data_IF_137655585645
#
_entry.id   IF_137655585645
#
_cell.length_a   1.000
_cell.length_b   1.000
_cell.length_c   1.000
_cell.angle_alpha   90.00
_cell.angle_beta   90.00
_cell.angle_gamma   90.00
#
_symmetry.space_group_name_H-M   'P 1'
#
loop_
_entity.id
_entity.type
_entity.pdbx_description
1 polymer ?
#
# COMPACT_ATOMS: atom_id res chain seq x y z
N UNK A 1 7.04 -42.37 -31.27
CA UNK A 1 6.44 -42.32 -30.15
C UNK A 1 7.16 -41.50 -28.98
N UNK A 2 7.24 -40.68 -29.03
CA UNK A 2 7.62 -40.05 -27.86
C UNK A 2 7.61 -40.26 -26.46
N UNK A 3 8.20 -40.55 -25.44
CA UNK A 3 7.95 -41.04 -24.25
C UNK A 3 8.05 -39.69 -23.34
N UNK A 4 5.96 -39.19 -22.96
CA UNK A 4 6.10 -38.67 -22.26
C UNK A 4 6.52 -38.75 -20.99
N UNK A 5 7.33 -38.14 -20.03
CA UNK A 5 7.41 -38.25 -18.65
C UNK A 5 6.28 -37.36 -18.20
N UNK A 6 5.51 -38.39 -17.03
CA UNK A 6 4.44 -37.51 -16.41
C UNK A 6 5.54 -36.77 -15.07
N UNK A 7 4.69 -35.88 -14.43
CA UNK A 7 5.32 -35.40 -12.83
C UNK A 7 4.20 -36.21 -12.39
N UNK A 8 4.74 -36.84 -11.69
CA UNK A 8 4.33 -38.06 -10.22
C UNK A 8 3.11 -37.03 -9.24
N UNK A 9 3.52 -35.79 -9.03
CA UNK A 9 2.92 -34.97 -8.32
C UNK A 9 1.92 -34.41 -8.57
N UNK A 10 1.63 -33.37 -9.52
CA UNK A 10 0.47 -32.82 -10.17
C UNK A 10 -0.24 -33.01 -11.13
N UNK A 11 -0.27 -34.25 -11.64
CA UNK A 11 -1.37 -34.78 -12.17
C UNK A 11 -1.48 -33.69 -13.66
N UNK A 12 -1.26 -32.79 -13.70
CA UNK A 12 -1.50 -32.03 -14.75
C UNK A 12 -0.63 -31.85 -16.08
N UNK A 13 -1.11 -32.06 -17.08
CA UNK A 13 -0.44 -31.68 -18.66
C UNK A 13 -0.79 -30.08 -18.82
N UNK A 14 0.29 -29.18 -18.83
CA UNK A 14 0.36 -28.33 -19.85
C UNK A 14 1.75 -28.62 -20.71
N UNK A 15 1.99 -28.26 -21.54
CA UNK A 15 2.76 -28.05 -22.29
C UNK A 15 3.31 -27.14 -22.99
N UNK A 16 3.14 -26.27 -22.78
CA UNK A 16 3.40 -23.96 -23.07
C UNK A 16 3.75 -23.71 -22.28
N UNK A 17 3.54 -24.26 -20.56
CA UNK A 17 3.68 -23.11 -19.91
C UNK A 17 4.43 -23.88 -18.43
N UNK A 18 5.65 -23.36 -18.08
CA UNK A 18 6.70 -23.78 -17.24
C UNK A 18 6.17 -23.39 -15.89
N UNK A 19 4.94 -23.58 -15.26
CA UNK A 19 4.62 -23.44 -14.18
C UNK A 19 3.29 -24.92 -13.57
N UNK A 20 3.71 -24.89 -11.99
CA UNK A 20 2.61 -26.52 -12.11
C UNK A 20 2.16 -25.42 -10.28
N UNK A 21 0.76 -25.43 -10.66
CA UNK A 21 0.12 -25.18 -9.36
C UNK A 21 -0.36 -25.90 -8.37
N UNK A 22 0.08 -26.17 -7.38
CA UNK A 22 -0.44 -26.62 -6.23
C UNK A 22 -0.61 -28.36 -5.75
N UNK A 23 -0.06 -29.17 -5.07
CA UNK A 23 -0.74 -30.23 -4.36
C UNK A 23 -1.13 -29.75 -2.57
N UNK A 24 -1.99 -29.84 -2.40
CA UNK A 24 -2.52 -29.84 -0.63
C UNK A 24 -1.83 -30.04 0.69
N UNK A 25 -0.66 -31.13 0.25
CA UNK A 25 0.17 -31.78 1.23
C UNK A 25 1.19 -31.06 2.19
N UNK A 26 1.66 -29.93 1.46
CA UNK A 26 2.20 -29.05 1.60
C UNK A 26 2.63 -27.53 1.68
N UNK A 27 2.01 -27.78 3.17
CA UNK A 27 1.64 -26.17 3.66
C UNK A 27 2.97 -26.03 3.85
N UNK A 28 3.65 -24.84 3.80
CA UNK A 28 5.24 -23.91 3.84
C UNK A 28 6.38 -24.07 3.51
N UNK A 29 6.11 -24.32 1.79
CA UNK A 29 7.81 -24.39 1.21
C UNK A 29 6.75 -24.22 -0.54
N UNK A 30 7.53 -23.02 -1.19
CA UNK A 30 7.01 -22.91 -2.44
C UNK A 30 8.41 -23.77 -3.47
N UNK A 31 7.85 -23.90 -4.43
CA UNK A 31 8.97 -24.61 -5.48
C UNK A 31 8.99 -23.76 -6.88
N UNK A 32 10.10 -23.21 -7.50
CA UNK A 32 10.18 -22.68 -8.37
C UNK A 32 10.88 -23.97 -9.34
N UNK A 33 10.11 -24.42 -10.12
CA UNK A 33 10.56 -25.42 -11.86
C UNK A 33 11.08 -25.19 -12.74
N UNK A 34 12.06 -25.30 -12.46
CA UNK A 34 13.10 -24.23 -13.78
C UNK A 34 13.70 -26.32 -14.32
N UNK A 35 13.42 -26.47 -15.34
CA UNK A 35 14.06 -27.66 -16.35
C UNK A 35 13.34 -28.98 -16.09
N UNK A 36 12.36 -28.89 -14.95
CA UNK A 36 11.74 -30.10 -13.93
C UNK A 36 13.06 -31.13 -12.84
N UNK A 37 13.92 -30.19 -12.68
CA UNK A 37 14.57 -30.56 -11.37
C UNK A 37 14.42 -29.45 -10.49
N UNK A 38 14.46 -29.72 -9.25
CA UNK A 38 13.94 -29.16 -8.00
C UNK A 38 15.32 -28.07 -7.75
N UNK A 39 15.39 -27.18 -7.87
CA UNK A 39 16.77 -26.06 -7.90
C UNK A 39 17.11 -25.42 -6.61
N UNK A 40 16.22 -25.03 -6.01
CA UNK A 40 16.45 -24.57 -4.28
C UNK A 40 15.43 -25.07 -3.19
N UNK A 41 16.48 -24.95 -2.20
CA UNK A 41 15.10 -24.82 -0.78
C UNK A 41 15.49 -23.37 -0.64
N UNK A 42 14.16 -22.00 -0.50
CA UNK A 42 14.76 -21.07 0.05
C UNK A 42 14.15 -21.07 1.35
N UNK A 43 15.40 -20.87 2.26
CA UNK A 43 15.44 -20.85 3.37
C UNK A 43 15.15 -19.29 3.48
N UNK A 44 14.25 -19.19 4.65
CA UNK A 44 13.95 -17.76 5.41
C UNK A 44 14.79 -17.18 6.26
N UNK A 45 15.78 -16.53 5.25
CA UNK A 45 17.26 -15.52 5.79
C UNK A 45 16.47 -14.83 6.83
N UNK A 46 16.60 -14.82 8.06
CA UNK A 46 16.33 -13.61 8.40
C UNK A 46 17.15 -12.31 8.14
N UNK A 47 18.27 -12.76 7.74
CA UNK A 47 19.39 -11.61 7.38
C UNK A 47 19.21 -10.81 6.29
N UNK A 48 17.66 -10.84 5.20
CA UNK A 48 17.97 -10.28 4.48
C UNK A 48 16.43 -9.33 4.77
N UNK A 49 16.27 -8.89 6.05
CA UNK A 49 14.89 -8.08 6.23
C UNK A 49 15.56 -6.53 6.22
N UNK A 50 15.06 -6.27 5.11
CA UNK A 50 15.11 -4.82 5.47
C UNK A 50 14.36 -4.00 6.59
N UNK A 51 15.06 -3.72 7.99
CA UNK A 51 14.45 -3.30 9.04
C UNK A 51 14.08 -1.84 8.55
N UNK A 52 14.93 -1.32 7.72
CA UNK A 52 14.23 0.19 7.92
C UNK A 52 13.09 0.33 6.96
N UNK A 53 13.22 -0.74 5.86
CA UNK A 53 11.82 -0.29 4.90
C UNK A 53 10.72 -0.49 5.94
N UNK A 54 10.76 -1.58 6.78
CA UNK A 54 9.73 -2.30 7.10
C UNK A 54 9.29 -0.86 8.26
N UNK A 55 10.12 -0.33 8.82
CA UNK A 55 10.09 0.88 9.87
C UNK A 55 9.22 1.85 9.37
N UNK A 56 9.47 2.64 7.88
CA UNK A 56 9.00 3.25 6.80
C UNK A 56 7.64 2.60 6.60
N UNK A 57 7.66 1.73 6.16
CA UNK A 57 6.14 1.16 5.79
C UNK A 57 5.01 0.81 7.38
N UNK A 58 5.40 0.66 8.74
CA UNK A 58 4.82 0.32 10.02
C UNK A 58 4.41 1.98 10.09
N UNK A 59 5.14 3.02 9.96
CA UNK A 59 5.34 4.51 9.98
C UNK A 59 3.74 5.19 9.16
N UNK A 60 3.91 4.69 8.06
CA UNK A 60 2.91 4.97 7.28
C UNK A 60 1.85 4.37 7.28
N UNK A 61 1.65 2.86 8.28
CA UNK A 61 0.69 2.47 8.63
C UNK A 61 0.05 3.69 9.49
N UNK A 62 0.92 3.88 10.70
CA UNK A 62 0.52 4.52 11.72
C UNK A 62 -0.40 5.88 11.78
N UNK A 63 0.57 6.52 10.61
CA UNK A 63 0.54 7.74 9.87
C UNK A 63 -1.30 7.88 9.62
N UNK A 64 -1.67 6.78 8.58
CA UNK A 64 -2.99 6.58 7.78
C UNK A 64 -4.04 6.24 9.13
N UNK A 65 -3.77 5.63 9.87
CA UNK A 65 -4.05 5.27 10.79
C UNK A 65 -4.98 6.69 11.98
N UNK A 66 -4.02 7.07 12.51
CA UNK A 66 -4.12 8.17 13.31
C UNK A 66 -5.09 9.21 12.22
N UNK A 67 -5.14 9.70 10.99
CA UNK A 67 -5.52 10.51 10.44
C UNK A 67 -7.11 10.11 10.02
N UNK A 68 -7.33 8.76 10.06
CA UNK A 68 -8.78 8.26 9.33
C UNK A 68 -9.50 7.92 10.69
N UNK A 69 -8.55 6.96 11.92
CA UNK A 69 -9.61 6.64 12.66
C UNK A 69 -10.58 7.28 13.34
N UNK A 70 -10.57 9.00 13.63
CA UNK A 70 -11.89 9.50 13.90
C UNK A 70 -13.11 9.44 12.92
N UNK A 71 -12.85 9.12 11.85
CA UNK A 71 -13.84 9.15 10.39
C UNK A 71 -14.44 7.67 10.42
N UNK A 72 -13.87 6.62 10.77
CA UNK A 72 -14.51 5.47 9.94
C UNK A 72 -13.99 4.19 11.20
N UNK A 73 -14.15 3.05 10.89
CA UNK A 73 -13.19 1.75 11.36
C UNK A 73 -12.11 1.36 10.70
N UNK A 74 -11.02 1.60 10.87
CA UNK A 74 -9.89 1.22 10.24
C UNK A 74 -8.99 0.01 11.15
N UNK A 75 -8.75 -0.99 10.34
CA UNK A 75 -7.57 -1.94 10.53
C UNK A 75 -6.76 -2.40 9.94
N UNK A 76 -5.82 -1.97 11.00
CA UNK A 76 -4.58 -2.16 10.41
C UNK A 76 -3.79 -3.65 10.44
N UNK A 77 -3.06 -4.17 9.12
CA UNK A 77 -2.94 -5.68 8.64
C UNK A 77 -3.70 -6.45 8.96
N UNK A 78 -5.40 -6.36 8.64
CA UNK A 78 -6.40 -7.15 8.27
C UNK A 78 -6.06 -8.07 7.60
N UNK A 79 -5.80 -9.38 8.17
CA UNK A 79 -6.11 -10.35 8.03
C UNK A 79 -7.27 -10.62 6.83
N UNK A 80 -7.53 -11.62 5.84
CA UNK A 80 -8.10 -11.71 4.71
C UNK A 80 -8.54 -13.36 4.89
N UNK A 81 -9.68 -13.23 5.49
CA UNK A 81 -10.36 -15.09 6.05
C UNK A 81 -9.80 -16.02 4.80
N UNK A 82 -9.61 -17.10 5.15
CA UNK A 82 -9.45 -18.36 4.62
C UNK A 82 -8.74 -18.28 2.96
N UNK A 83 -7.24 -16.74 2.88
CA UNK A 83 -6.48 -16.57 2.31
C UNK A 83 -5.16 -16.99 2.38
N UNK A 84 -4.49 -17.15 1.64
CA UNK A 84 -2.95 -17.34 2.07
C UNK A 84 -1.88 -16.08 1.24
N UNK A 85 -2.89 -15.25 1.14
CA UNK A 85 -2.14 -14.32 0.84
C UNK A 85 -1.92 -12.72 1.66
N UNK A 86 -0.47 -12.24 1.81
CA UNK A 86 -0.32 -11.61 3.04
C UNK A 86 -1.70 -10.26 3.26
N UNK A 87 -1.71 -9.75 4.76
CA UNK A 87 -2.28 -9.09 5.11
C UNK A 87 -2.64 -7.46 4.26
N UNK A 88 -3.39 -7.16 4.80
CA UNK A 88 -4.03 -5.57 4.29
C UNK A 88 -3.34 -4.60 5.13
N UNK A 89 -2.60 -3.95 4.39
CA UNK A 89 -1.69 -2.62 5.23
C UNK A 89 -2.82 -1.92 6.42
N UNK A 90 -3.66 -1.65 5.26
CA UNK A 90 -5.02 -0.81 5.94
C UNK A 90 -6.21 -1.07 5.40
N UNK A 91 -7.18 -1.69 5.96
CA UNK A 91 -8.79 -1.61 5.47
C UNK A 91 -9.13 -0.08 6.10
N UNK A 92 -9.94 0.47 5.40
CA UNK A 92 -10.76 1.95 5.66
C UNK A 92 -12.15 1.67 5.58
N UNK A 93 -13.44 1.88 6.80
CA UNK A 93 -14.61 1.54 5.99
C UNK A 93 -15.11 2.94 6.73
N UNK A 94 -15.62 4.16 6.39
CA UNK A 94 -15.97 5.21 6.70
C UNK A 94 -17.71 5.26 7.77
N UNK A 95 -17.55 5.99 8.52
CA UNK A 95 -18.79 6.17 9.07
C UNK A 95 -19.40 7.48 9.08
N UNK A 96 -18.89 8.23 8.44
CA UNK A 96 -19.66 10.12 8.24
C UNK A 96 -19.55 9.69 6.58
N UNK A 97 -20.54 10.44 5.99
CA UNK A 97 -20.95 10.56 4.81
C UNK A 97 -19.77 11.28 3.85
N UNK A 98 -19.35 12.47 4.62
CA UNK A 98 -18.33 13.09 3.99
C UNK A 98 -17.23 13.55 5.06
N UNK A 99 -16.43 13.33 4.43
CA UNK A 99 -14.74 13.32 5.74
C UNK A 99 -14.05 14.99 5.57
N UNK A 100 -13.50 15.46 6.30
CA UNK A 100 -13.27 16.64 6.16
C UNK A 100 -12.47 17.43 5.23
N UNK A 101 -12.35 18.76 4.79
CA UNK A 101 -11.59 18.70 3.71
C UNK A 101 -10.50 19.43 3.62
N UNK A 102 -10.16 19.58 5.07
CA UNK A 102 -8.28 19.81 5.86
C UNK A 102 -7.95 18.18 5.67
N UNK A 103 -8.47 17.21 4.75
CA UNK A 103 -7.47 15.91 4.88
C UNK A 103 -7.47 15.82 3.43
N UNK A 104 -8.23 16.68 2.31
CA UNK A 104 -7.59 17.35 1.14
C UNK A 104 -7.85 15.58 0.19
N UNK A 105 -7.20 15.17 -0.72
CA UNK A 105 -7.02 14.05 -1.58
C UNK A 105 -6.93 12.97 -0.63
N UNK A 106 -6.74 12.68 0.83
CA UNK A 106 -6.49 11.84 1.77
C UNK A 106 -8.07 10.71 1.49
N UNK A 107 -9.00 12.19 2.24
CA UNK A 107 -10.79 12.37 2.10
C UNK A 107 -11.08 11.53 1.05
N UNK A 108 -10.86 12.27 -0.40
CA UNK A 108 -11.69 11.60 -1.80
C UNK A 108 -10.99 9.81 -1.70
N UNK A 109 -9.94 9.61 -1.60
CA UNK A 109 -9.55 8.22 -1.47
C UNK A 109 -10.34 7.35 -0.45
N UNK A 110 -10.60 8.19 0.83
CA UNK A 110 -11.18 7.01 1.67
C UNK A 110 -12.78 7.49 2.02
N UNK A 111 -13.02 7.99 0.64
CA UNK A 111 -15.05 8.26 1.11
C UNK A 111 -15.78 7.34 0.88
N UNK A 112 -15.12 6.54 0.29
CA UNK A 112 -15.88 4.81 0.41
C UNK A 112 -14.56 4.07 1.31
N UNK A 113 -15.45 2.48 1.59
CA UNK A 113 -14.33 1.51 1.77
C UNK A 113 -13.26 1.40 1.11
N UNK A 114 -12.16 1.30 1.42
CA UNK A 114 -10.68 1.62 0.86
C UNK A 114 -9.69 0.57 1.30
N UNK A 115 -8.99 -0.12 1.15
CA UNK A 115 -8.03 -0.74 0.79
C UNK A 115 -6.57 0.51 0.73
N UNK A 116 -5.79 0.62 1.42
CA UNK A 116 -4.88 1.38 1.25
C UNK A 116 -3.53 1.01 1.64
N UNK A 117 -2.48 0.68 0.12
CA UNK A 117 -1.19 0.47 0.58
C UNK A 117 -0.19 0.98 0.30
N UNK A 118 0.46 1.50 1.34
CA UNK A 118 1.69 2.51 1.16
C UNK A 118 2.85 1.70 1.07
N UNK A 119 3.53 2.08 0.37
CA UNK A 119 4.99 1.85 0.26
C UNK A 119 5.95 3.29 0.28
N UNK A 120 7.13 2.46 0.89
CA UNK A 120 7.99 3.41 0.77
C UNK A 120 8.92 3.41 -0.38
N UNK A 121 9.25 2.42 -1.06
CA UNK A 121 9.99 2.21 -2.30
C UNK A 121 8.83 2.07 -3.54
N UNK A 122 9.16 2.48 -5.13
CA UNK A 122 8.84 2.33 -6.19
C UNK A 122 8.21 1.19 -6.26
N UNK A 123 6.71 1.08 -6.69
CA UNK A 123 6.15 -0.42 -6.34
C UNK A 123 5.99 -1.34 -7.60
N UNK A 124 6.82 -2.52 -7.46
CA UNK A 124 7.01 -3.35 -8.69
C UNK A 124 5.42 -4.04 -9.36
N UNK A 125 5.54 -4.49 -10.66
CA UNK A 125 4.25 -4.99 -11.16
C UNK A 125 3.87 -5.96 -10.13
N UNK A 126 4.85 -7.13 -9.81
CA UNK A 126 4.13 -7.68 -9.16
C UNK A 126 3.77 -7.57 -7.50
N UNK A 127 3.98 -6.40 -7.04
CA UNK A 127 3.41 -5.98 -5.61
C UNK A 127 1.76 -5.45 -6.17
N UNK A 128 1.89 -4.59 -7.00
CA UNK A 128 0.49 -4.17 -7.41
C UNK A 128 -0.28 -5.43 -7.65
N UNK A 129 0.00 -6.65 -8.65
CA UNK A 129 -0.72 -7.83 -8.67
C UNK A 129 -1.37 -8.49 -7.24
N UNK A 130 -0.56 -8.10 -6.36
CA UNK A 130 -0.52 -8.77 -4.83
C UNK A 130 -1.44 -8.41 -4.37
N UNK A 131 -1.40 -6.63 -4.62
CA UNK A 131 -2.53 -5.67 -3.92
C UNK A 131 -3.91 -6.19 -4.93
N UNK A 132 -3.70 -6.26 -5.78
CA UNK A 132 -4.93 -6.68 -6.49
C UNK A 132 -5.76 -7.78 -5.92
N UNK A 133 -4.62 -8.77 -5.92
CA UNK A 133 -5.16 -10.05 -5.50
C UNK A 133 -5.55 -9.38 -4.31
N UNK A 134 -5.35 -9.30 -2.92
CA UNK A 134 -5.61 -8.73 -1.86
C UNK A 134 -7.26 -7.96 -1.73
N UNK A 135 -7.38 -7.03 -2.95
CA UNK A 135 -8.58 -6.39 -3.05
C UNK A 135 -10.04 -7.37 -3.46
N UNK A 136 -9.53 -8.45 -4.33
CA UNK A 136 -10.42 -9.19 -5.08
C UNK A 136 -10.77 -10.44 -4.17
N UNK A 137 -9.99 -10.92 -3.34
CA UNK A 137 -10.33 -11.74 -2.00
C UNK A 137 -11.50 -10.91 -0.67
N UNK A 138 -11.11 -9.60 -0.91
CA UNK A 138 -11.97 -9.26 -0.19
C UNK A 138 -13.46 -8.75 -0.89
N UNK A 139 -13.89 -8.69 -2.24
CA UNK A 139 -15.02 -8.54 -2.38
C UNK A 139 -15.50 -9.92 -2.52
N UNK A 140 -14.65 -11.35 -2.48
CA UNK A 140 -15.38 -12.48 -2.63
C UNK A 140 -16.20 -12.09 -1.12
N UNK A 141 -14.79 -12.14 -0.04
CA UNK A 141 -15.84 -11.93 1.48
C UNK A 141 -17.39 -10.88 1.27
N UNK A 142 -17.43 -9.69 0.66
CA UNK A 142 -18.29 -9.09 0.22
C UNK A 142 -19.69 -10.06 -0.26
N UNK A 143 -19.35 -10.44 -1.69
CA UNK A 143 -20.62 -11.47 -2.19
C UNK A 143 -21.00 -12.61 -1.58
N UNK A 144 -19.66 -13.43 -0.67
CA UNK A 144 -20.42 -14.43 0.42
C UNK A 144 -21.50 -13.50 1.67
N UNK A 145 -21.02 -12.84 2.01
CA UNK A 145 -21.55 -12.24 2.95
C UNK A 145 -23.40 -11.74 2.08
N UNK A 146 -23.62 -11.52 1.19
CA UNK A 146 -24.20 -10.89 -0.08
C UNK A 146 -25.43 -11.96 -0.23
N UNK A 147 -24.97 -13.22 -0.59
CA UNK A 147 -25.77 -14.12 -0.85
C UNK A 147 -26.24 -14.59 0.35
N UNK A 148 -25.44 -14.76 1.39
CA UNK A 148 -25.82 -15.42 2.80
C UNK A 148 -27.00 -14.30 3.60
N UNK A 149 -27.21 -12.88 3.04
CA UNK A 149 -27.82 -12.43 3.40
C UNK A 149 -28.84 -11.82 2.63
N UNK A 150 -29.23 -12.77 1.15
CA UNK A 150 -29.61 -12.19 0.36
C UNK A 150 -29.87 -10.91 -0.61
N UNK A 151 -28.93 -10.01 -0.18
CA UNK A 151 -28.67 -8.90 -0.87
C UNK A 151 -28.19 -9.19 -2.03
N UNK A 152 -29.24 -8.20 -3.19
CA UNK A 152 -28.76 -8.18 -4.84
C UNK A 152 -27.18 -7.21 -5.06
N UNK A 153 -26.38 -7.99 -5.27
CA UNK A 153 -24.81 -7.67 -5.46
C UNK A 153 -24.68 -6.07 -6.04
N UNK A 154 -25.49 -5.25 -7.12
CA UNK A 154 -25.38 -4.19 -7.74
C UNK A 154 -25.81 -3.34 -6.25
N UNK A 155 -26.13 -3.73 -5.33
CA UNK A 155 -25.81 -2.87 -4.10
C UNK A 155 -25.30 -2.35 -3.07
N UNK A 156 -24.42 -3.51 -3.80
CA UNK A 156 -22.96 -3.80 -2.75
C UNK A 156 -21.96 -2.49 -3.16
N UNK A 157 -21.59 -1.31 -1.71
CA UNK A 157 -20.63 -0.59 -2.19
C UNK A 157 -19.40 -1.48 -1.82
N UNK A 158 -18.73 -1.94 -2.70
CA UNK A 158 -17.52 -2.57 -2.85
C UNK A 158 -16.33 -1.33 -2.47
N UNK A 159 -15.06 -2.43 -1.95
CA UNK A 159 -13.90 -1.27 -1.59
C UNK A 159 -13.29 -0.76 -2.80
N UNK A 160 -12.51 0.14 -2.76
CA UNK A 160 -11.17 0.52 -3.43
C UNK A 160 -10.42 0.00 -3.07
N UNK A 161 -9.17 -0.06 -3.88
CA UNK A 161 -7.79 -0.35 -3.39
C UNK A 161 -6.88 1.29 -4.15
N UNK A 162 -6.03 1.69 -3.02
CA UNK A 162 -5.20 2.68 -3.69
C UNK A 162 -3.94 1.89 -3.34
N UNK A 163 -3.09 1.85 -4.16
CA UNK A 163 -1.33 1.68 -4.27
C UNK A 163 -0.99 2.76 -3.84
N UNK A 164 -0.50 3.52 -2.88
CA UNK A 164 0.71 4.81 -2.80
C UNK A 164 1.85 4.58 -2.89
N UNK A 165 2.81 5.04 -4.05
CA UNK A 165 3.58 5.23 -4.31
C UNK A 165 4.54 5.64 -4.34
N UNK A 166 5.97 6.30 -3.74
CA UNK A 166 6.92 7.55 -4.04
C UNK A 166 6.91 7.88 -5.24
N UNK A 167 7.40 6.98 -6.08
CA UNK A 167 7.31 6.76 -7.53
C UNK A 167 7.17 5.46 -8.33
N UNK A 168 6.74 5.74 -9.73
CA UNK A 168 6.58 4.47 -10.57
C UNK A 168 7.23 4.58 -11.98
N UNK A 169 7.35 3.43 -12.97
CA UNK A 169 7.46 3.83 -14.24
C UNK A 169 6.12 4.15 -15.42
N UNK A 170 6.22 5.00 -16.50
CA UNK A 170 5.19 4.41 -17.32
C UNK A 170 4.52 3.76 -17.97
N UNK A 171 5.83 2.48 -18.27
CA UNK A 171 6.03 1.51 -18.38
C UNK A 171 5.43 0.55 -17.44
N UNK A 172 5.59 0.99 -16.20
CA UNK A 172 4.58 -0.09 -15.63
C UNK A 172 2.70 0.56 -14.91
N UNK A 173 3.00 1.83 -15.14
CA UNK A 173 1.29 2.49 -15.48
C UNK A 173 0.51 2.00 -16.59
N UNK A 174 0.94 1.87 -17.68
CA UNK A 174 0.88 1.49 -19.07
C UNK A 174 0.48 -0.50 -18.89
N UNK A 175 1.51 -1.12 -18.25
CA UNK A 175 1.22 -2.84 -17.97
C UNK A 175 -0.03 -2.81 -17.81
N UNK A 176 -0.37 -1.94 -16.69
CA UNK A 176 -2.02 -2.20 -15.87
C UNK A 176 -3.17 -1.29 -16.54
N UNK A 177 -2.29 -0.70 -17.54
CA UNK A 177 -3.93 0.23 -17.90
C UNK A 177 -4.27 1.35 -17.22
N UNK A 178 -3.44 1.59 -16.22
CA UNK A 178 -3.59 2.55 -15.27
C UNK A 178 -3.41 4.10 -16.10
N UNK A 179 -4.59 5.01 -16.44
CA UNK A 179 -4.72 5.36 -16.87
C UNK A 179 -4.86 7.29 -15.54
N UNK A 180 -4.29 8.36 -16.21
CA UNK A 180 -4.47 9.43 -15.60
C UNK A 180 -5.95 9.57 -15.59
N UNK A 181 -6.61 10.07 -14.09
CA UNK A 181 -8.05 10.07 -14.50
C UNK A 181 -8.56 12.11 -14.93
N UNK A 182 -9.45 12.31 -15.65
CA UNK A 182 -9.65 13.40 -15.80
C UNK A 182 -10.27 14.27 -14.85
N UNK A 183 -9.82 15.10 -14.61
CA UNK A 183 -10.60 16.54 -14.01
C UNK A 183 -9.78 15.80 -12.23
N UNK A 184 -8.61 15.37 -12.44
CA UNK A 184 -8.02 15.06 -10.73
C UNK A 184 -6.89 15.69 -10.67
N UNK A 185 -6.65 15.76 -9.42
CA UNK A 185 -4.77 16.27 -9.18
C UNK A 185 -3.66 15.30 -10.11
N UNK A 186 -2.79 15.93 -10.19
CA UNK A 186 -1.55 15.28 -10.97
C UNK A 186 -1.08 13.90 -10.36
N UNK A 187 -0.82 12.64 -10.85
CA UNK A 187 0.21 11.45 -9.73
C UNK A 187 -1.49 10.46 -9.53
N UNK A 188 -2.78 10.72 -9.82
CA UNK A 188 -3.90 10.08 -9.86
C UNK A 188 -4.18 9.41 -11.17
N UNK A 189 -3.47 8.13 -10.98
CA UNK A 189 -3.79 6.50 -11.85
C UNK A 189 -4.99 5.39 -11.62
N UNK A 190 -5.64 5.45 -12.49
CA UNK A 190 -7.09 4.76 -12.15
C UNK A 190 -6.99 4.09 -13.31
N UNK A 191 -7.26 2.25 -13.02
CA UNK A 191 -7.57 1.24 -14.07
C UNK A 191 -9.13 1.30 -14.40
N UNK A 192 -9.50 0.32 -15.38
CA UNK A 192 -10.89 0.50 -16.01
C UNK A 192 -11.53 0.53 -14.40
N UNK A 193 -13.12 0.75 -14.66
CA UNK A 193 -13.96 0.89 -12.95
C UNK A 193 -14.28 -0.34 -12.20
N UNK A 194 -14.32 -1.09 -13.20
CA UNK A 194 -14.47 -2.85 -13.00
C UNK A 194 -13.14 -3.21 -11.53
N UNK A 195 -12.01 -2.97 -11.77
CA UNK A 195 -11.02 -3.24 -10.78
C UNK A 195 -11.27 -2.54 -9.33
N UNK A 196 -11.96 -1.35 -9.87
CA UNK A 196 -11.99 -0.17 -8.38
C UNK A 196 -10.33 -0.18 -7.80
N UNK A 197 -9.59 0.33 -8.12
CA UNK A 197 -7.98 0.37 -8.47
C UNK A 197 -7.61 1.43 -8.76
N UNK A 198 -6.85 2.18 -7.94
CA UNK A 198 -6.13 3.07 -8.17
C UNK A 198 -4.84 3.15 -8.05
N UNK A 199 -3.84 3.89 -8.21
CA UNK A 199 -2.26 3.92 -8.15
C UNK A 199 -2.09 5.31 -8.15
N UNK A 200 -1.89 5.90 -6.80
CA UNK A 200 -1.07 7.40 -6.47
C UNK A 200 0.20 7.26 -6.86
N UNK A 201 0.76 8.20 -7.72
CA UNK A 201 2.07 8.20 -7.87
C UNK A 201 2.67 9.72 -6.72
N UNK A 202 3.28 9.56 -5.70
CA UNK A 202 3.06 10.31 -4.81
C UNK A 202 3.92 11.60 -5.02
N UNK A 203 5.05 11.55 -5.91
CA UNK A 203 6.24 12.20 -6.76
C UNK A 203 5.72 13.40 -8.13
N UNK A 204 4.74 12.87 -8.44
CA UNK A 204 3.67 13.93 -9.37
C UNK A 204 2.47 14.44 -8.76
N UNK A 205 2.02 14.06 -7.22
CA UNK A 205 1.38 14.92 -6.41
C UNK A 205 1.74 16.57 -6.79
N UNK A 206 0.99 17.31 -6.81
CA UNK A 206 0.87 18.98 -7.15
C UNK A 206 1.49 19.25 -5.54
N UNK A 207 2.16 20.64 -5.29
CA UNK A 207 2.82 20.97 -4.08
C UNK A 207 1.56 22.27 -3.83
N UNK A 208 0.39 21.69 -2.75
CA UNK A 208 -0.57 22.31 -2.65
C UNK A 208 -1.09 21.65 -1.19
N UNK A 209 -2.24 22.22 -0.71
CA UNK A 209 -2.70 21.86 1.11
C UNK A 209 -3.52 20.57 0.50
N UNK A 210 -3.82 20.05 -0.69
CA UNK A 210 -4.98 18.92 -0.62
C UNK A 210 -4.37 17.92 -0.81
N UNK A 211 -3.02 17.88 -1.39
CA UNK A 211 -2.41 16.80 -1.24
C UNK A 211 -0.95 16.43 -0.13
N UNK A 212 -0.96 17.60 0.82
CA UNK A 212 -0.09 18.04 1.60
C UNK A 212 0.47 16.11 2.35
N UNK A 213 -1.36 15.68 2.88
CA UNK A 213 -1.11 13.89 3.68
C UNK A 213 -0.53 13.33 3.35
N UNK A 214 -0.50 13.36 1.79
CA UNK A 214 0.13 11.90 1.12
C UNK A 214 1.59 12.44 0.85
N UNK A 215 1.72 13.75 -0.29
CA UNK A 215 3.33 13.68 -0.05
C UNK A 215 4.33 13.55 1.40
N UNK A 216 3.73 13.93 2.30
CA UNK A 216 4.52 13.52 3.70
C UNK A 216 4.80 11.91 3.73
N UNK A 217 4.01 11.19 3.07
CA UNK A 217 4.48 9.75 3.12
C UNK A 217 5.34 9.58 1.72
N UNK A 218 5.56 10.47 0.99
CA UNK A 218 6.72 10.17 -0.32
C UNK A 218 7.93 10.35 0.47
N UNK A 219 9.25 10.87 -0.45
CA UNK A 219 10.11 10.85 -0.81
C UNK A 219 11.44 12.10 -0.48
N UNK A 220 12.59 12.21 -0.43
CA UNK A 220 13.55 13.21 -0.59
C UNK A 220 12.90 14.32 -0.45
N UNK A 221 12.65 15.33 -2.02
CA UNK A 221 11.95 17.03 -1.96
C UNK A 221 10.87 17.21 -1.43
N UNK A 222 9.70 15.96 -1.91
CA UNK A 222 8.18 15.88 -2.16
C UNK A 222 8.09 15.78 -0.52
N UNK A 223 8.68 15.16 0.25
CA UNK A 223 8.73 14.81 1.62
C UNK A 223 9.09 16.45 2.11
N UNK A 224 10.22 16.79 2.05
CA UNK A 224 10.77 17.55 2.70
C UNK A 224 9.85 18.98 2.87
N UNK A 225 9.37 19.05 1.38
CA UNK A 225 8.16 20.35 1.28
C UNK A 225 6.91 20.19 2.00
N UNK A 226 6.22 18.64 2.21
CA UNK A 226 4.98 18.46 2.87
C UNK A 226 5.24 18.83 4.34
N UNK A 227 6.50 18.24 4.87
CA UNK A 227 7.31 18.64 6.00
C UNK A 227 7.26 20.19 6.35
N UNK A 228 7.85 20.90 5.57
CA UNK A 228 8.03 22.49 5.56
C UNK A 228 6.08 23.15 5.77
N UNK A 229 5.12 22.63 4.99
CA UNK A 229 4.48 22.98 4.93
C UNK A 229 2.94 23.11 6.02
N UNK A 230 3.34 21.31 6.52
CA UNK A 230 2.63 21.33 7.96
C UNK A 230 2.91 21.91 9.14
N UNK A 231 4.31 22.44 8.66
CA UNK A 231 5.10 23.10 10.21
C UNK A 231 4.46 24.81 10.17
N UNK A 232 4.42 24.95 8.53
CA UNK A 232 3.61 26.44 8.56
C UNK A 232 2.10 26.19 8.15
N UNK A 233 1.38 25.45 8.79
CA UNK A 233 0.17 25.29 8.87
C UNK A 233 -0.64 26.13 9.92
N UNK A 234 -1.53 26.83 9.77
CA UNK A 234 -2.29 27.90 11.40
C UNK A 234 -2.10 26.87 12.20
N UNK A 235 -2.18 27.62 13.65
CA UNK A 235 -1.74 27.01 14.48
C UNK A 235 -3.31 25.89 14.98
N UNK A 236 -4.38 26.68 14.56
CA UNK A 236 -5.75 26.15 14.91
C UNK A 236 -6.36 25.42 13.94
N UNK A 237 -5.37 24.85 12.55
CA UNK A 237 -5.49 23.93 11.90
C UNK A 237 -5.56 22.58 12.56
N UNK A 238 -7.04 21.49 12.14
CA UNK A 238 -7.67 20.87 13.21
C UNK A 238 -6.80 19.39 13.35
N UNK A 239 -5.65 19.29 11.96
CA UNK A 239 -4.84 18.33 11.70
C UNK A 239 -3.34 18.32 11.88
N UNK A 240 -2.93 19.98 12.73
CA UNK A 240 -1.46 20.37 12.52
C UNK A 240 -0.70 19.77 13.70
N UNK A 241 -1.54 19.70 15.05
CA UNK A 241 -1.10 18.54 15.94
C UNK A 241 -1.08 16.93 15.57
N UNK A 242 -2.06 16.28 15.00
CA UNK A 242 -1.95 14.87 14.31
C UNK A 242 -0.65 15.15 13.63
N UNK A 243 -0.38 15.34 12.67
CA UNK A 243 0.90 15.31 12.01
C UNK A 243 1.86 16.41 11.94
N UNK A 244 2.10 17.36 13.43
CA UNK A 244 3.27 17.12 14.42
C UNK A 244 4.04 16.05 15.20
N UNK A 245 2.63 15.64 15.64
CA UNK A 245 3.45 14.40 16.27
C UNK A 245 3.56 13.06 15.82
N UNK A 246 3.31 12.94 14.37
CA UNK A 246 3.73 11.52 13.37
C UNK A 246 5.44 12.52 12.95
N UNK A 247 5.48 13.10 12.85
CA UNK A 247 6.68 14.08 12.16
C UNK A 247 7.61 13.48 13.51
N UNK A 248 7.14 13.57 14.77
CA UNK A 248 8.13 12.99 16.27
C UNK A 248 8.16 11.79 16.06
N UNK A 249 7.16 11.02 15.98
CA UNK A 249 7.38 9.75 16.33
C UNK A 249 8.06 8.91 14.96
N UNK A 250 8.02 9.78 13.47
CA UNK A 250 9.04 9.57 11.79
C UNK A 250 10.75 9.53 13.02
N UNK A 251 10.74 11.00 13.60
CA UNK A 251 12.17 11.39 14.21
C UNK A 251 13.00 10.33 15.10
N UNK A 252 12.51 10.19 16.43
CA UNK A 252 12.37 8.79 17.24
C UNK A 252 12.96 7.58 16.47
N UNK A 253 11.77 7.36 15.44
CA UNK A 253 12.52 5.88 14.81
C UNK A 253 13.36 6.09 14.21
N UNK A 254 14.19 7.13 13.27
CA UNK A 254 15.24 7.69 12.68
C UNK A 254 16.34 7.71 13.52
N UNK A 255 16.55 8.42 14.43
CA UNK A 255 17.09 8.30 15.62
C UNK A 255 17.65 6.85 16.19
N UNK A 256 16.54 5.98 16.32
CA UNK A 256 16.95 4.86 16.84
C UNK A 256 17.47 4.06 15.72
N UNK A 257 17.26 4.04 14.08
CA UNK A 257 18.21 3.64 13.58
C UNK A 257 19.80 2.94 13.73
N UNK A 258 20.26 1.86 13.37
CA UNK A 258 21.75 1.59 13.69
C UNK A 258 22.89 2.57 12.97
N UNK A 259 21.70 2.39 11.70
CA UNK A 259 22.94 3.23 10.74
C UNK A 259 21.41 4.43 10.08
N UNK A 260 21.83 5.74 9.94
CA UNK A 260 21.21 6.47 9.40
C UNK A 260 22.55 7.18 8.05
N UNK A 261 21.48 7.06 6.58
CA UNK A 261 21.97 7.81 5.46
C UNK A 261 22.03 9.14 5.39
N UNK A 262 22.82 9.60 4.13
CA UNK A 262 22.44 11.18 4.14
C UNK A 262 20.94 11.81 4.30
N UNK A 263 19.72 10.87 3.46
CA UNK A 263 18.43 11.53 3.41
C UNK A 263 17.79 11.08 4.88
N UNK A 264 18.03 10.49 5.83
CA UNK A 264 17.89 10.52 6.99
C UNK A 264 18.47 11.63 8.00
N UNK A 265 19.78 11.68 7.72
CA UNK A 265 20.95 12.84 8.55
C UNK A 265 20.16 13.99 8.02
N UNK A 266 19.65 14.77 7.14
CA UNK A 266 19.15 15.53 6.38
C UNK A 266 18.14 15.56 7.10
N UNK A 267 16.76 14.89 7.58
CA UNK A 267 15.57 14.89 7.47
C UNK A 267 15.47 14.77 9.05
N UNK A 268 16.13 14.57 9.97
CA UNK A 268 16.81 15.22 11.15
C UNK A 268 17.56 16.22 11.77
N UNK A 269 18.27 16.84 10.52
CA UNK A 269 18.33 18.14 11.24
C UNK A 269 17.53 19.46 10.62
N UNK A 270 16.83 19.02 9.59
CA UNK A 270 15.26 19.89 9.10
C UNK A 270 14.64 19.66 10.32
N UNK A 271 13.97 18.37 10.63
CA UNK A 271 12.96 18.12 11.75
C UNK A 271 13.36 18.84 13.46
N UNK A 272 14.88 18.87 14.06
CA UNK A 272 15.21 19.52 14.98
C UNK A 272 15.33 20.88 14.67
N UNK A 273 15.63 21.27 13.19
CA UNK A 273 15.41 23.29 12.94
C UNK A 273 13.89 23.53 13.38
N UNK A 274 12.78 22.60 12.49
CA UNK A 274 11.73 22.91 12.49
C UNK A 274 10.90 22.90 13.44
N UNK A 275 11.15 21.71 14.55
CA UNK A 275 9.93 21.29 15.76
C UNK A 275 11.09 22.45 16.69
N UNK A 276 12.23 22.73 16.85
CA UNK A 276 12.47 23.76 17.95
C UNK A 276 13.32 22.69 18.97
N UNK A 277 13.86 21.56 18.52
CA UNK A 277 14.47 20.10 19.59
C UNK A 277 15.79 20.20 19.11
N UNK A 278 16.48 21.31 20.04
CA UNK A 278 17.60 21.36 20.14
C UNK A 278 18.01 20.55 21.05
N UNK A 279 18.65 19.38 21.06
CA UNK A 279 19.37 18.48 22.21
C UNK A 279 20.45 19.22 22.42
#
# INVERSE_FOLDING_TARGET
MKRTKSCRVCGYYDQDENFCAVAPDYIGKAHICADFELAVELDDDEDFIDWKQLTYEQLSKDYLEKLLSPYGKIEVERTISNSPVRDIDLWFAPKVSELPQELGLLARLAKTRALLEPSHIPVTPDEISGSLLKLLEVQGEFYRAAEIAKVEFYELSLPWLWVLTPSTSQDTLEGFGAEPKPDEENGIYVMAPAFKTGIVVINELPHNHKTLWLRLLGRGIVRHQAILELVALPTDHPLRSVGLELLYNLLSHIKALPEQNDEDRWLMELLDEVLGVRC
#
